data_IF_700871479035
#
_entry.id   IF_700871479035
#
_cell.length_a   1.000
_cell.length_b   1.000
_cell.length_c   1.000
_cell.angle_alpha   90.00
_cell.angle_beta   90.00
_cell.angle_gamma   90.00
#
_symmetry.space_group_name_H-M   'P 1'
#
loop_
_entity.id
_entity.type
_entity.pdbx_description
1 polymer ?
#
# COMPACT_ATOMS: atom_id res chain seq x y z
N UNK A 1 12.43 9.29 24.58
CA UNK A 1 11.98 10.61 23.90
C UNK A 1 10.32 10.52 24.36
N UNK A 2 10.02 12.01 24.90
CA UNK A 2 8.66 12.17 25.03
C UNK A 2 8.01 12.21 24.28
N UNK A 3 7.04 11.06 23.25
CA UNK A 3 6.28 11.65 21.98
C UNK A 3 5.90 13.23 22.15
N UNK A 4 6.08 13.96 20.65
CA UNK A 4 5.85 14.92 20.70
C UNK A 4 4.27 15.47 20.40
N UNK A 5 3.30 14.46 20.85
CA UNK A 5 2.06 14.01 20.89
C UNK A 5 1.74 13.61 22.48
N UNK A 6 0.48 14.19 22.93
CA UNK A 6 0.13 12.62 23.98
C UNK A 6 -0.76 12.53 23.26
N UNK A 7 -0.90 11.03 24.32
CA UNK A 7 -0.99 10.04 23.47
C UNK A 7 -2.31 9.94 23.66
N UNK A 8 -3.32 10.33 24.67
CA UNK A 8 -4.53 10.67 24.68
C UNK A 8 -5.37 11.90 23.67
N UNK A 9 -4.53 12.35 23.90
CA UNK A 9 -5.03 13.82 22.76
C UNK A 9 -4.90 13.21 21.01
N UNK A 10 -3.56 12.17 20.77
CA UNK A 10 -3.32 12.46 19.57
C UNK A 10 -2.54 13.52 19.10
N UNK A 11 -2.71 13.85 17.62
CA UNK A 11 -2.17 14.41 16.66
C UNK A 11 -3.21 15.83 16.45
N UNK A 12 -3.26 17.29 16.69
CA UNK A 12 -3.99 18.27 16.63
C UNK A 12 -4.91 18.23 14.92
N UNK A 13 -6.54 18.22 15.64
CA UNK A 13 -7.04 17.77 14.11
C UNK A 13 -6.74 18.64 13.39
N UNK A 14 -6.50 20.00 13.55
CA UNK A 14 -6.03 20.74 12.93
C UNK A 14 -5.13 20.71 11.68
N UNK A 15 -3.99 19.74 12.20
CA UNK A 15 -2.94 19.21 11.24
C UNK A 15 -3.43 18.05 10.83
N UNK A 16 -4.33 16.96 10.78
CA UNK A 16 -4.87 16.01 10.18
C UNK A 16 -5.65 14.78 11.27
N UNK A 17 -6.16 13.93 10.82
CA UNK A 17 -6.50 12.57 11.53
C UNK A 17 -5.90 11.71 10.83
N UNK A 18 -5.50 10.60 11.64
CA UNK A 18 -4.81 9.59 11.42
C UNK A 18 -5.15 8.13 12.82
N UNK A 19 -5.77 7.05 12.26
CA UNK A 19 -6.75 6.01 13.11
C UNK A 19 -6.04 4.37 12.35
N UNK A 20 -6.63 3.22 13.02
CA UNK A 20 -6.69 2.36 12.62
C UNK A 20 -8.04 1.84 12.30
N UNK A 21 -8.27 0.95 11.20
CA UNK A 21 -9.21 -0.11 10.87
C UNK A 21 -8.83 -1.33 10.59
N UNK A 22 -7.94 -1.53 10.52
CA UNK A 22 -7.40 -3.11 10.47
C UNK A 22 -6.63 -3.25 11.30
N UNK A 23 -7.21 -4.54 11.76
CA UNK A 23 -5.67 -5.31 12.48
C UNK A 23 -3.68 -5.69 12.16
N UNK A 24 -3.27 -5.27 13.10
CA UNK A 24 -1.68 -5.05 12.88
C UNK A 24 -1.44 -6.47 12.08
N UNK A 25 -0.47 -6.69 11.21
CA UNK A 25 0.51 -7.65 10.94
C UNK A 25 1.58 -7.95 11.94
N UNK A 26 1.77 -9.26 12.56
CA UNK A 26 2.88 -10.17 13.47
C UNK A 26 3.39 -10.54 12.04
N UNK A 27 4.64 -10.54 11.48
CA UNK A 27 5.51 -11.20 10.77
C UNK A 27 6.97 -11.23 11.54
N UNK A 28 6.81 -12.87 11.74
CA UNK A 28 8.13 -12.89 12.38
C UNK A 28 8.20 -12.63 13.69
N UNK A 29 9.11 -11.26 14.10
CA UNK A 29 9.59 -10.53 15.33
C UNK A 29 8.64 -9.65 15.33
N UNK A 30 8.43 -8.88 14.42
CA UNK A 30 8.00 -8.07 14.06
C UNK A 30 6.20 -7.54 13.55
N UNK A 31 6.19 -6.31 14.41
CA UNK A 31 4.99 -5.91 14.49
C UNK A 31 4.72 -4.87 13.25
N UNK A 32 4.00 -5.02 12.42
CA UNK A 32 3.76 -4.07 11.08
C UNK A 32 2.33 -3.15 11.46
N UNK A 33 2.67 -1.96 11.26
CA UNK A 33 1.38 -1.12 11.88
C UNK A 33 1.24 -0.34 10.81
N UNK A 34 -0.34 -0.76 10.25
CA UNK A 34 -0.88 0.04 9.35
C UNK A 34 -1.71 1.11 9.93
N UNK A 35 -2.64 1.90 9.06
CA UNK A 35 -3.27 2.90 9.63
C UNK A 35 -4.38 3.46 8.72
N UNK A 36 -5.34 4.24 8.79
CA UNK A 36 -6.28 4.78 8.14
C UNK A 36 -6.40 6.34 8.09
N UNK A 37 -6.66 6.80 7.65
CA UNK A 37 -7.07 8.82 8.04
C UNK A 37 -9.07 8.82 7.33
N UNK A 38 -9.39 9.74 8.16
CA UNK A 38 -10.94 10.28 7.36
C UNK A 38 -10.83 9.99 6.28
N UNK A 39 -11.94 9.48 5.68
CA UNK A 39 -12.09 9.48 3.83
C UNK A 39 -12.53 10.24 3.32
N UNK A 40 -11.44 10.31 2.22
CA UNK A 40 -11.23 11.04 1.43
C UNK A 40 -12.05 12.18 0.63
N UNK A 41 -13.51 11.65 0.46
CA UNK A 41 -14.65 12.20 -0.33
C UNK A 41 -15.41 13.44 1.31
N UNK A 42 -14.78 13.43 1.95
CA UNK A 42 -15.36 13.94 3.29
C UNK A 42 -14.00 15.24 3.37
N UNK A 43 -12.65 15.33 3.03
CA UNK A 43 -11.59 16.22 3.32
C UNK A 43 -11.89 17.53 2.60
N UNK A 44 -12.14 18.47 3.53
CA UNK A 44 -12.17 20.14 3.43
C UNK A 44 -10.79 20.98 3.05
N UNK A 45 -9.74 19.82 3.34
CA UNK A 45 -8.27 20.50 3.57
C UNK A 45 -7.87 19.51 2.75
N UNK A 46 -6.32 20.55 2.02
CA UNK A 46 -5.47 19.56 1.03
C UNK A 46 -4.55 18.54 1.57
N UNK A 47 -4.24 19.17 3.36
CA UNK A 47 -3.20 18.82 3.89
C UNK A 47 -3.49 17.70 4.77
N UNK A 48 -2.58 17.04 5.23
CA UNK A 48 -3.25 15.76 6.05
C UNK A 48 -1.80 15.18 6.38
N UNK A 49 -1.75 14.01 7.52
CA UNK A 49 -0.74 13.17 7.80
C UNK A 49 -0.38 12.29 6.81
N UNK A 50 0.45 11.96 6.21
CA UNK A 50 0.91 10.76 5.37
C UNK A 50 0.88 9.08 6.55
N UNK A 51 0.15 8.49 5.55
CA UNK A 51 0.11 7.12 6.09
C UNK A 51 0.78 6.36 6.36
N UNK A 52 2.62 6.48 6.68
CA UNK A 52 3.18 5.96 7.21
C UNK A 52 3.59 4.28 7.67
N UNK A 53 4.32 3.19 7.39
CA UNK A 53 4.23 2.53 7.30
C UNK A 53 5.20 2.00 8.81
N UNK A 54 4.75 1.33 10.11
CA UNK A 54 5.66 1.76 11.21
C UNK A 54 6.03 0.26 11.54
N UNK A 55 7.15 -0.04 11.80
CA UNK A 55 7.59 -1.37 12.54
C UNK A 55 8.24 -1.30 14.24
N UNK A 56 8.05 -2.61 14.87
CA UNK A 56 7.94 -2.30 16.18
C UNK A 56 8.11 -3.69 16.48
N UNK A 57 9.40 -3.91 17.06
CA UNK A 57 10.06 -5.47 18.06
C UNK A 57 8.60 -6.00 18.64
N UNK A 58 8.30 -7.18 18.90
CA UNK A 58 7.03 -7.86 19.21
C UNK A 58 6.99 -8.18 20.23
N UNK A 59 7.95 -8.34 20.74
CA UNK A 59 8.58 -8.68 22.59
C UNK A 59 8.82 -7.41 23.43
N UNK A 60 9.19 -6.35 22.91
CA UNK A 60 9.57 -5.15 23.52
C UNK A 60 8.79 -4.18 23.27
N UNK A 61 8.30 -4.04 22.43
CA UNK A 61 7.36 -2.90 21.83
C UNK A 61 8.15 -1.60 21.27
N UNK A 62 9.36 -1.81 20.83
CA UNK A 62 10.79 -0.99 20.49
C UNK A 62 10.55 -0.52 18.92
N UNK A 63 10.46 0.69 18.56
CA UNK A 63 10.29 1.00 17.83
C UNK A 63 11.78 0.42 16.83
N UNK A 64 11.87 -0.27 15.47
CA UNK A 64 12.59 -0.62 14.43
C UNK A 64 12.23 0.06 13.22
N UNK A 65 11.79 0.66 12.70
CA UNK A 65 11.66 1.42 11.58
C UNK A 65 10.13 2.19 10.99
N UNK A 66 10.58 2.85 9.84
CA UNK A 66 9.31 3.44 9.65
C UNK A 66 9.82 3.94 8.02
N UNK A 67 8.64 3.11 7.22
CA UNK A 67 8.53 3.23 5.69
C UNK A 67 7.50 4.77 5.36
N UNK A 68 8.20 5.72 4.40
CA UNK A 68 7.46 6.52 4.59
C UNK A 68 6.43 6.49 3.30
N UNK A 69 5.49 6.39 3.46
CA UNK A 69 4.34 6.29 2.11
C UNK A 69 4.59 7.27 0.70
N UNK A 70 4.55 8.65 1.52
CA UNK A 70 4.52 9.50 0.59
C UNK A 70 6.34 9.88 0.30
N UNK A 71 7.11 9.66 -0.74
CA UNK A 71 8.55 9.52 -0.43
C UNK A 71 9.28 10.92 -0.39
N UNK A 72 10.24 10.96 0.76
CA UNK A 72 11.18 12.03 0.79
C UNK A 72 12.11 12.39 -0.43
N UNK A 73 12.58 13.45 -0.20
CA UNK A 73 13.56 13.92 -0.97
C UNK A 73 14.73 12.65 -1.02
N UNK A 74 15.07 12.14 -2.08
CA UNK A 74 16.36 11.07 -2.69
C UNK A 74 15.50 9.73 -2.04
N UNK A 75 14.25 9.80 -1.42
CA UNK A 75 13.84 8.29 -1.59
C UNK A 75 13.27 7.67 -3.71
N UNK A 76 12.95 6.60 -3.24
CA UNK A 76 12.48 6.33 -4.61
C UNK A 76 10.91 6.73 -5.03
N UNK A 77 10.32 7.24 -5.91
CA UNK A 77 9.05 7.87 -6.45
C UNK A 77 9.11 9.30 -5.95
N UNK A 78 10.24 9.98 -5.03
CA UNK A 78 10.03 11.24 -4.96
C UNK A 78 9.63 12.24 -5.79
N UNK A 79 10.12 11.93 -6.92
CA UNK A 79 9.60 12.77 -8.56
C UNK A 79 8.68 12.36 -8.93
N UNK A 80 7.77 11.76 -8.64
CA UNK A 80 6.41 11.48 -8.80
C UNK A 80 5.60 12.64 -8.32
N UNK A 81 5.79 13.12 -7.45
CA UNK A 81 4.71 13.81 -6.85
C UNK A 81 5.60 15.39 -7.14
N UNK A 82 4.80 16.05 -8.70
CA UNK A 82 5.21 17.32 -8.70
C UNK A 82 4.51 18.32 -7.93
N UNK A 83 5.35 19.75 -8.15
CA UNK A 83 5.21 20.81 -7.76
C UNK A 83 5.37 20.76 -5.78
N UNK A 84 6.20 20.22 -5.72
CA UNK A 84 6.39 19.45 -3.86
C UNK A 84 5.29 19.21 -3.34
N UNK A 85 4.12 18.67 -3.78
CA UNK A 85 2.79 18.16 -3.33
C UNK A 85 3.17 17.29 -2.10
N UNK A 86 4.04 16.73 -2.01
CA UNK A 86 4.63 15.64 -0.79
C UNK A 86 4.56 16.61 0.25
N UNK A 87 4.65 17.64 0.19
CA UNK A 87 5.40 18.58 1.58
C UNK A 87 3.56 18.56 2.66
N UNK A 88 2.82 18.79 1.63
CA UNK A 88 1.16 18.98 2.64
C UNK A 88 0.26 18.05 2.18
N UNK A 89 0.30 17.17 1.35
CA UNK A 89 -0.54 16.35 1.08
C UNK A 89 -0.01 14.93 1.71
N UNK A 90 -1.37 14.09 2.69
CA UNK A 90 -1.47 12.62 3.22
C UNK A 90 -2.04 12.06 3.02
N UNK A 91 -2.12 11.36 4.29
CA UNK A 91 -3.31 9.71 3.67
C UNK A 91 -2.15 8.93 2.65
N UNK A 92 -2.36 8.17 2.00
CA UNK A 92 -2.21 6.74 1.41
C UNK A 92 -1.87 5.86 2.68
N UNK A 93 -2.62 5.71 3.33
CA UNK A 93 -2.84 4.56 4.16
C UNK A 93 -3.43 3.66 4.21
N UNK A 94 -2.95 2.41 4.31
CA UNK A 94 -3.41 0.74 4.45
C UNK A 94 -4.40 0.65 5.32
N UNK A 95 -5.65 1.27 5.17
CA UNK A 95 -7.03 1.03 5.98
C UNK A 95 -7.58 -0.29 5.70
N UNK A 96 -6.91 -1.08 4.59
CA UNK A 96 -7.21 -2.73 4.74
C UNK A 96 -6.71 -3.54 5.48
N UNK A 97 -6.71 -4.84 5.67
CA UNK A 97 -5.79 -5.67 6.81
C UNK A 97 -4.65 -5.78 5.52
N UNK A 98 -3.41 -6.24 5.87
CA UNK A 98 -2.10 -6.60 5.63
C UNK A 98 -2.48 -7.89 5.34
N UNK A 99 -1.58 -8.63 4.21
CA UNK A 99 -0.86 -10.08 4.14
C UNK A 99 0.82 -10.36 5.01
N UNK A 100 0.78 -11.73 4.53
CA UNK A 100 1.87 -11.23 4.91
C UNK A 100 2.74 -12.70 4.37
N UNK A 101 4.43 -13.14 4.14
CA UNK A 101 5.10 -14.19 4.10
C UNK A 101 5.92 -14.44 4.73
N UNK A 102 5.58 -14.89 5.94
CA UNK A 102 6.80 -15.37 7.19
C UNK A 102 8.17 -15.57 6.89
N UNK A 103 7.92 -17.44 5.38
CA UNK A 103 9.16 -17.85 4.95
C UNK A 103 9.83 -16.43 4.42
N UNK A 104 9.39 -15.75 3.91
CA UNK A 104 10.68 -14.42 3.14
C UNK A 104 10.73 -13.58 3.60
N UNK A 105 10.22 -13.52 4.48
CA UNK A 105 10.13 -11.97 5.74
C UNK A 105 9.86 -11.18 4.75
N UNK A 106 8.27 -10.77 4.28
CA UNK A 106 7.49 -10.16 3.46
C UNK A 106 6.64 -10.08 4.43
N UNK A 107 5.61 -8.49 4.16
CA UNK A 107 4.63 -8.11 4.28
C UNK A 107 3.71 -7.06 3.36
N UNK A 108 3.23 -7.65 2.68
CA UNK A 108 2.40 -6.77 1.97
C UNK A 108 0.89 -5.86 2.14
N UNK A 109 1.40 -4.83 1.53
CA UNK A 109 0.10 -3.62 2.15
C UNK A 109 -0.60 -3.04 0.90
N UNK A 110 -1.83 -3.11 0.92
CA UNK A 110 -2.66 -2.32 0.13
C UNK A 110 -2.48 -0.83 0.62
N UNK A 111 -2.55 0.01 -0.40
CA UNK A 111 -2.40 1.63 -0.06
C UNK A 111 -3.76 2.11 -0.90
N UNK A 112 -4.15 3.22 -0.05
CA UNK A 112 -5.43 4.22 -0.34
C UNK A 112 -4.79 5.32 -1.30
N UNK A 113 -5.93 6.08 -2.11
CA UNK A 113 -5.20 7.40 -2.44
C UNK A 113 -4.82 8.08 -1.42
N UNK A 114 -4.23 9.24 -2.28
CA UNK A 114 -3.64 10.05 -1.97
C UNK A 114 -4.72 11.35 -1.03
N UNK A 115 -4.45 12.33 -0.40
CA UNK A 115 -5.46 13.27 0.46
C UNK A 115 -6.48 13.75 -1.05
N UNK A 116 -7.42 13.77 -0.49
CA UNK A 116 -9.07 14.27 -1.68
C UNK A 116 -9.01 13.29 -2.46
N UNK A 117 -9.92 12.18 -2.73
CA UNK A 117 -9.52 10.95 -3.50
C UNK A 117 -10.28 11.37 -4.97
N UNK A 118 -11.01 12.24 -5.11
CA UNK A 118 -11.76 12.95 -6.34
C UNK A 118 -11.02 13.77 -7.12
N UNK A 119 -10.40 14.30 -6.60
CA UNK A 119 -9.84 15.59 -7.56
C UNK A 119 -8.03 15.59 -6.85
N UNK A 120 -7.30 15.93 -8.33
CA UNK A 120 -5.89 15.89 -7.82
C UNK A 120 -5.07 16.88 -8.59
N UNK A 121 -5.82 18.34 -8.63
CA UNK A 121 -5.20 19.30 -9.42
C UNK A 121 -4.12 20.01 -7.93
N UNK A 122 -4.14 19.39 -7.05
CA UNK A 122 -3.19 20.22 -5.61
C UNK A 122 -2.22 18.91 -5.80
N UNK A 123 -2.09 17.73 -6.52
CA UNK A 123 -1.02 17.25 -5.83
C UNK A 123 -0.75 16.61 -7.83
N UNK A 124 -0.19 17.54 -8.58
CA UNK A 124 0.14 16.82 -9.89
C UNK A 124 1.17 15.52 -9.95
N UNK A 125 1.59 14.68 -10.71
CA UNK A 125 2.31 13.16 -11.08
C UNK A 125 1.61 12.18 -10.47
N UNK A 126 2.33 11.21 -11.12
CA UNK A 126 1.92 9.76 -10.44
C UNK A 126 1.57 9.64 -8.90
N UNK A 127 1.86 10.01 -8.01
CA UNK A 127 1.68 10.10 -6.76
C UNK A 127 1.97 8.93 -6.13
N UNK A 128 3.00 8.51 -6.54
CA UNK A 128 3.53 7.10 -5.86
C UNK A 128 3.77 6.98 -4.32
N UNK A 129 3.53 6.06 -3.56
CA UNK A 129 2.72 4.92 -3.60
C UNK A 129 1.11 5.03 -3.38
N UNK A 130 0.52 5.81 -3.90
CA UNK A 130 -0.93 6.08 -4.19
C UNK A 130 -1.42 4.84 -4.88
N UNK A 131 -2.40 4.37 -4.23
CA UNK A 131 -3.18 3.08 -4.87
C UNK A 131 -2.50 1.95 -5.60
N UNK A 132 -1.37 1.47 -4.26
CA UNK A 132 -0.57 0.60 -4.12
C UNK A 132 -0.84 -0.50 -4.11
N UNK A 133 0.32 -1.58 -4.59
CA UNK A 133 0.29 -2.94 -3.40
C UNK A 133 2.02 -2.37 -3.44
N UNK A 134 2.56 -2.59 -1.96
CA UNK A 134 3.89 -2.35 -1.62
C UNK A 134 4.13 -4.21 -0.84
N UNK A 135 5.18 -4.48 -1.17
CA UNK A 135 6.14 -5.54 -0.40
C UNK A 135 7.22 -4.81 0.33
N UNK A 136 7.29 -5.06 1.70
CA UNK A 136 8.51 -4.56 2.70
C UNK A 136 9.03 -5.87 3.20
N UNK A 137 10.34 -5.81 3.33
CA UNK A 137 11.49 -7.16 3.85
C UNK A 137 10.45 -6.19 5.59
N UNK A 138 9.89 -7.14 6.28
CA UNK A 138 9.18 -6.76 7.61
C UNK A 138 9.82 -6.70 8.79
N UNK A 139 11.36 -7.67 8.96
CA UNK A 139 12.14 -7.10 9.79
C UNK A 139 13.03 -6.10 9.92
N UNK A 140 13.43 -5.11 8.02
CA UNK A 140 14.22 -3.86 8.02
C UNK A 140 12.96 -3.02 7.49
N UNK A 141 11.55 -3.04 7.01
CA UNK A 141 11.37 -2.55 6.25
C UNK A 141 11.31 -1.93 5.13
N UNK A 142 12.02 -2.38 4.47
CA UNK A 142 13.01 -2.10 2.89
C UNK A 142 12.07 -2.25 2.11
N UNK A 143 12.02 -1.05 0.65
CA UNK A 143 10.73 -1.75 0.51
C UNK A 143 11.99 -2.90 -1.10
N UNK A 144 11.30 -4.04 -0.89
CA UNK A 144 11.63 -4.92 -2.06
C UNK A 144 11.29 -4.95 -3.15
N UNK A 145 9.78 -4.64 -3.53
CA UNK A 145 9.26 -4.16 -4.29
C UNK A 145 7.83 -3.59 -4.39
N UNK A 146 7.36 -3.24 -5.29
CA UNK A 146 5.63 -2.61 -5.16
C UNK A 146 4.87 -2.54 -6.74
N UNK A 147 3.55 -2.15 -6.54
CA UNK A 147 2.73 -2.03 -8.12
C UNK A 147 2.22 -0.56 -7.67
N UNK A 148 1.95 -0.06 -8.52
CA UNK A 148 1.33 0.78 -8.54
C UNK A 148 -0.03 0.42 -9.41
N UNK A 149 -1.26 0.12 -9.14
CA UNK A 149 -2.42 -0.01 -10.12
C UNK A 149 -3.47 1.32 -10.36
N UNK A 150 -3.06 2.23 -9.93
CA UNK A 150 -3.78 3.57 -10.66
C UNK A 150 -2.59 4.78 -10.58
N UNK A 151 -2.40 5.18 -11.73
CA UNK A 151 -1.39 6.24 -11.51
C UNK A 151 -2.00 7.62 -11.85
N UNK A 152 -1.76 8.83 -10.26
CA UNK A 152 -2.61 9.91 -10.26
C UNK A 152 -3.84 9.17 -9.68
N UNK A 153 -4.15 9.06 -8.80
CA UNK A 153 -5.50 8.56 -8.62
C UNK A 153 -6.64 9.62 -7.97
N UNK A 154 -7.84 9.81 -8.63
CA UNK A 154 -9.00 10.57 -8.37
C UNK A 154 -9.92 9.98 -8.57
N UNK A 155 -10.64 8.61 -8.65
CA UNK A 155 -11.62 8.15 -8.79
C UNK A 155 -12.34 6.75 -7.53
N UNK A 156 -11.01 7.23 -6.38
CA UNK A 156 -11.58 6.44 -5.19
C UNK A 156 -11.02 4.69 -6.08
N UNK A 157 -10.25 4.54 -6.39
CA UNK A 157 -9.63 3.53 -6.63
C UNK A 157 -8.89 2.47 -6.11
N UNK A 158 -8.80 2.73 -4.85
CA UNK A 158 -7.89 1.79 -3.68
C UNK A 158 -8.21 0.70 -3.89
N UNK A 159 -7.08 -0.07 -2.82
CA UNK A 159 -7.90 -0.97 -2.85
C UNK A 159 -8.09 -1.52 -1.33
N UNK A 160 -9.11 -1.91 -1.02
CA UNK A 160 -10.68 -1.88 -0.12
C UNK A 160 -9.61 -3.38 0.53
N UNK A 161 -9.34 -4.90 -0.34
CA UNK A 161 -9.08 -6.00 -0.13
C UNK A 161 -7.72 -6.23 0.74
N UNK A 162 -7.39 -7.13 1.76
CA UNK A 162 -6.04 -8.07 1.89
C UNK A 162 -5.52 -8.70 0.73
N UNK A 163 -4.42 -8.29 0.50
CA UNK A 163 -3.35 -9.39 -0.50
C UNK A 163 -3.39 -10.69 -0.31
N UNK A 164 -3.74 -11.51 -1.41
CA UNK A 164 -3.88 -13.13 -0.77
C UNK A 164 -2.63 -13.64 -1.46
N UNK A 165 -2.07 -14.44 -0.28
CA UNK A 165 -0.98 -15.13 -0.75
C UNK A 165 -1.21 -16.39 -1.30
N UNK A 166 -1.02 -17.21 -2.22
CA UNK A 166 -1.34 -18.76 -2.31
C UNK A 166 0.04 -19.10 -3.55
N UNK A 167 -0.07 -20.54 -3.00
CA UNK A 167 0.74 -21.05 -4.87
C UNK A 167 -0.02 -21.66 -5.69
N UNK A 168 -0.14 -21.07 -7.07
CA UNK A 168 -0.81 -21.34 -8.07
C UNK A 168 -0.37 -22.40 -9.07
N UNK A 169 -1.02 -23.45 -9.99
CA UNK A 169 -0.12 -23.65 -10.99
C UNK A 169 -0.67 -23.16 -12.46
N UNK A 170 -0.01 -22.79 -13.27
CA UNK A 170 -0.07 -22.02 -14.10
C UNK A 170 0.68 -22.66 -14.98
N UNK A 171 -0.14 -23.05 -16.41
CA UNK A 171 0.61 -24.33 -17.71
C UNK A 171 1.54 -25.27 -17.26
N UNK A 172 1.69 -25.77 -15.75
CA UNK A 172 2.20 -27.00 -15.06
C UNK A 172 3.64 -26.03 -14.24
N UNK A 173 3.41 -24.92 -14.24
CA UNK A 173 4.75 -24.10 -13.87
C UNK A 173 3.68 -23.94 -12.22
N UNK A 174 4.23 -24.44 -11.01
CA UNK A 174 3.83 -23.68 -9.86
C UNK A 174 4.34 -22.40 -9.63
N UNK A 175 3.71 -21.69 -9.07
CA UNK A 175 4.07 -20.02 -8.78
C UNK A 175 3.34 -19.73 -7.39
N UNK A 176 4.38 -19.41 -6.57
CA UNK A 176 4.37 -18.59 -5.00
C UNK A 176 3.64 -16.93 -5.62
N UNK A 177 2.70 -17.16 -4.97
CA UNK A 177 1.16 -15.86 -5.82
C UNK A 177 0.97 -14.97 -4.82
N UNK A 178 0.61 -13.68 -5.00
CA UNK A 178 0.18 -12.75 -4.21
C UNK A 178 -0.88 -11.85 -5.23
N UNK A 179 -2.09 -12.14 -5.03
CA UNK A 179 -3.30 -11.88 -5.61
C UNK A 179 -3.98 -10.65 -4.92
N UNK A 180 -4.06 -9.29 -5.73
CA UNK A 180 -4.80 -8.15 -5.06
C UNK A 180 -6.19 -7.99 -5.82
N UNK A 181 -7.33 -8.48 -4.96
CA UNK A 181 -8.55 -7.75 -5.66
C UNK A 181 -8.60 -6.00 -5.59
N UNK A 182 -9.12 -5.42 -6.94
CA UNK A 182 -9.14 -4.24 -6.75
C UNK A 182 -10.44 -3.57 -6.91
N UNK A 183 -10.73 -2.27 -6.42
CA UNK A 183 -11.61 -1.31 -6.55
C UNK A 183 -12.14 -1.16 -8.26
N UNK A 184 -11.33 -1.57 -9.22
CA UNK A 184 -11.07 -1.58 -10.62
C UNK A 184 -11.96 -2.67 -11.40
N UNK A 185 -11.85 -3.78 -9.94
CA UNK A 185 -12.63 -5.33 -10.95
C UNK A 185 -11.92 -6.29 -11.33
N UNK A 186 -10.44 -5.61 -11.28
CA UNK A 186 -9.56 -6.72 -11.88
C UNK A 186 -8.78 -7.16 -10.11
N UNK A 187 -8.37 -8.77 -11.17
CA UNK A 187 -7.64 -9.63 -9.55
C UNK A 187 -6.24 -9.09 -10.42
N UNK A 188 -4.86 -8.40 -9.80
CA UNK A 188 -4.02 -8.45 -9.74
C UNK A 188 -3.08 -9.60 -9.36
N UNK A 189 -2.49 -10.28 -9.88
CA UNK A 189 -1.35 -11.47 -9.58
C UNK A 189 0.14 -10.96 -9.88
N UNK A 190 1.05 -11.54 -9.11
CA UNK A 190 2.15 -11.32 -8.09
C UNK A 190 2.76 -12.73 -8.52
N UNK A 191 4.57 -12.27 -8.45
CA UNK A 191 5.12 -13.09 -7.84
C UNK A 191 5.57 -12.55 -6.45
N UNK A 192 5.14 -13.74 -5.08
CA UNK A 192 4.99 -13.00 -3.89
C UNK A 192 6.60 -12.71 -3.44
N UNK A 193 7.19 -13.52 -3.96
CA UNK A 193 9.10 -13.73 -3.48
C UNK A 193 9.52 -12.70 -3.66
N UNK A 194 10.58 -12.08 -3.10
CA UNK A 194 11.27 -10.81 -2.57
C UNK A 194 11.97 -10.31 -4.17
N UNK A 195 12.43 -9.46 -3.90
CA UNK A 195 13.02 -8.62 -5.28
C UNK A 195 14.28 -9.68 -5.76
N UNK A 196 15.30 -9.71 -4.74
CA UNK A 196 16.35 -10.11 -5.00
C UNK A 196 16.41 -11.85 -5.71
N UNK A 197 15.27 -12.36 -5.28
CA UNK A 197 14.98 -13.87 -6.17
C UNK A 197 13.99 -13.90 -7.21
N UNK A 198 13.90 -12.77 -8.04
CA UNK A 198 13.18 -12.78 -9.36
C UNK A 198 14.42 -12.98 -10.41
N UNK A 199 14.33 -13.12 -11.41
CA UNK A 199 15.35 -13.95 -12.56
C UNK A 199 15.18 -12.12 -13.65
N UNK A 200 16.08 -12.13 -14.23
CA UNK A 200 16.43 -10.80 -15.24
C UNK A 200 15.20 -10.76 -16.50
N UNK A 201 14.01 -11.86 -16.34
CA UNK A 201 12.62 -11.16 -17.00
C UNK A 201 11.84 -10.65 -16.43
N UNK A 202 11.34 -9.63 -17.67
CA UNK A 202 9.57 -8.93 -16.73
C UNK A 202 8.70 -9.94 -16.33
N UNK A 203 8.70 -10.93 -16.60
CA UNK A 203 7.65 -12.41 -16.60
C UNK A 203 7.65 -12.74 -15.67
N UNK A 204 9.05 -12.55 -14.63
CA UNK A 204 9.29 -13.28 -13.23
C UNK A 204 8.86 -12.56 -12.29
N UNK A 205 8.18 -11.71 -12.51
CA UNK A 205 7.79 -10.17 -11.00
C UNK A 205 6.33 -10.26 -11.59
N UNK A 206 6.21 -10.19 -12.93
CA UNK A 206 4.64 -10.15 -13.26
C UNK A 206 4.02 -11.37 -14.01
N UNK A 207 3.36 -12.36 -13.35
CA UNK A 207 2.01 -13.10 -13.83
C UNK A 207 1.25 -12.00 -14.78
N UNK A 208 1.83 -11.50 -16.54
CA UNK A 208 0.85 -10.70 -17.21
C UNK A 208 -0.52 -11.56 -16.84
N UNK A 209 -1.70 -10.27 -16.94
CA UNK A 209 -3.08 -10.32 -15.80
C UNK A 209 -3.69 -11.47 -16.35
N UNK A 210 -3.47 -12.80 -15.81
CA UNK A 210 -3.72 -14.07 -16.10
C UNK A 210 -5.26 -14.55 -16.01
N UNK A 211 -5.97 -12.92 -15.39
CA UNK A 211 -6.99 -13.49 -14.79
C UNK A 211 -7.83 -11.55 -15.16
N UNK A 212 -7.96 -10.93 -16.24
CA UNK A 212 -8.87 -9.86 -16.45
C UNK A 212 -10.06 -10.67 -16.52
N UNK A 213 -10.81 -11.03 -15.37
CA UNK A 213 -11.81 -11.47 -15.09
C UNK A 213 -12.66 -10.15 -15.53
N UNK A 214 -12.84 -9.98 -17.00
CA UNK A 214 -14.18 -9.23 -17.32
C UNK A 214 -15.62 -10.44 -16.84
N UNK A 215 -15.85 -10.08 -16.21
CA UNK A 215 -17.49 -9.98 -15.64
C UNK A 215 -18.07 -8.70 -16.48
N UNK A 216 -18.27 -9.62 -17.66
CA UNK A 216 -19.13 -9.12 -18.67
C UNK A 216 -19.35 -9.84 -19.71
N UNK A 217 -19.75 -10.96 -19.07
CA UNK A 217 -20.58 -11.83 -20.57
C UNK A 217 -21.91 -11.37 -20.58
N UNK A 218 -22.07 -10.24 -21.66
CA UNK A 218 -23.59 -10.30 -21.57
C UNK A 218 -24.13 -11.23 -22.32
N UNK A 219 -25.34 -11.27 -21.25
CA UNK A 219 -26.49 -12.28 -21.67
C UNK A 219 -26.97 -12.20 -22.95
N UNK A 220 -26.52 -13.22 -23.84
CA UNK A 220 -27.19 -13.34 -25.12
C UNK A 220 -28.99 -13.37 -24.24
N UNK A 221 -29.40 -12.66 -24.50
CA UNK A 221 -31.22 -12.61 -23.95
C UNK A 221 -31.30 -12.79 -26.12
N UNK A 222 -31.31 -13.70 -26.67
CA UNK A 222 -32.02 -13.92 -27.76
C UNK A 222 -31.76 -14.61 -28.68
#
# INVERSE_FOLDING_TARGET
MVPPYDPYEGIPLETGYITSSSHQSLVNDTIVVGNSAEQGYHQARIENVPGDILGYDARTGQFKWKFNVIPQPGEYGHETWENDAWEWTGDVSSWAPLSADPENDLVYIPTNSATIDYYGGFRPGDNLFAASIIALNASTGERSWHFQFVHHEIWNFDTPTAPIALDINVDGRDIPAVVQATKQGWLYTFNRLPANQFGRSSSDRFLHPLFQVRYCRQLNLT
#
